data_IF_270252988299
#
_entry.id   IF_270252988299
#
_cell.length_a   1.000
_cell.length_b   1.000
_cell.length_c   1.000
_cell.angle_alpha   90.00
_cell.angle_beta   90.00
_cell.angle_gamma   90.00
#
_symmetry.space_group_name_H-M   'P 1'
#
loop_
_entity.id
_entity.type
_entity.pdbx_description
1 polymer ?
#
# COMPACT_ATOMS: atom_id res chain seq x y z
N UNK A 1 -19.89 -56.09 -57.41
CA UNK A 1 -20.93 -56.63 -56.06
C UNK A 1 -21.41 -55.26 -55.15
N UNK A 2 -22.44 -54.45 -55.68
CA UNK A 2 -23.80 -54.56 -55.74
C UNK A 2 -24.39 -54.35 -54.48
N UNK A 3 -25.14 -53.36 -54.37
CA UNK A 3 -26.33 -52.55 -53.43
C UNK A 3 -27.38 -53.68 -52.88
N UNK A 4 -27.52 -52.94 -51.47
CA UNK A 4 -28.73 -52.88 -50.90
C UNK A 4 -29.13 -52.27 -49.88
N UNK A 5 -29.91 -51.63 -49.45
CA UNK A 5 -30.90 -50.36 -49.61
C UNK A 5 -31.93 -50.67 -48.08
N UNK A 6 -32.40 -49.63 -48.24
CA UNK A 6 -33.77 -49.25 -47.16
C UNK A 6 -33.39 -48.50 -45.69
N UNK A 7 -33.55 -47.59 -45.66
CA UNK A 7 -35.01 -46.68 -45.76
C UNK A 7 -36.44 -46.88 -44.70
N UNK A 8 -36.37 -45.72 -43.57
CA UNK A 8 -37.37 -44.90 -42.99
C UNK A 8 -37.28 -44.15 -41.81
N UNK A 9 -37.57 -43.22 -41.30
CA UNK A 9 -38.67 -42.13 -42.13
C UNK A 9 -39.21 -41.64 -40.44
N UNK A 10 -38.85 -40.11 -40.14
CA UNK A 10 -39.64 -38.89 -39.93
C UNK A 10 -39.74 -39.23 -38.27
N UNK A 11 -40.21 -38.61 -37.27
CA UNK A 11 -39.86 -37.12 -37.23
C UNK A 11 -39.76 -36.29 -35.98
N UNK A 12 -39.62 -34.81 -36.12
CA UNK A 12 -40.02 -33.73 -35.72
C UNK A 12 -39.86 -33.02 -34.18
N UNK A 13 -38.88 -32.45 -33.65
CA UNK A 13 -39.21 -31.59 -32.79
C UNK A 13 -37.91 -31.07 -31.81
N UNK A 14 -37.07 -30.00 -32.75
CA UNK A 14 -37.87 -28.91 -31.71
C UNK A 14 -36.95 -27.83 -32.27
N UNK A 15 -37.77 -26.59 -33.23
CA UNK A 15 -36.41 -25.45 -33.38
C UNK A 15 -37.20 -24.34 -32.56
N UNK A 16 -36.43 -24.06 -31.45
CA UNK A 16 -36.35 -22.71 -30.60
C UNK A 16 -35.43 -21.81 -30.10
N UNK A 17 -33.69 -22.42 -30.15
CA UNK A 17 -32.56 -21.85 -29.77
C UNK A 17 -32.21 -21.00 -30.77
N UNK A 18 -32.19 -20.50 -31.56
CA UNK A 18 -31.45 -19.48 -32.51
C UNK A 18 -31.72 -18.29 -32.26
N UNK A 19 -32.50 -18.05 -31.79
CA UNK A 19 -32.47 -16.11 -31.60
C UNK A 19 -32.08 -15.48 -30.21
N UNK A 20 -31.81 -15.70 -29.00
CA UNK A 20 -31.44 -14.87 -28.24
C UNK A 20 -30.28 -14.61 -27.93
N UNK A 21 -29.24 -14.55 -28.75
CA UNK A 21 -27.94 -14.75 -28.69
C UNK A 21 -27.45 -13.12 -29.53
N UNK A 22 -28.55 -13.09 -30.41
CA UNK A 22 -27.88 -11.40 -31.39
C UNK A 22 -28.63 -10.30 -30.75
N UNK A 23 -29.44 -10.26 -29.71
CA UNK A 23 -29.37 -8.92 -28.84
C UNK A 23 -28.48 -8.55 -27.42
N UNK A 24 -27.97 -9.21 -26.92
CA UNK A 24 -26.96 -8.96 -26.06
C UNK A 24 -26.04 -8.48 -27.17
N UNK A 25 -25.57 -8.75 -27.90
CA UNK A 25 -24.31 -8.28 -28.35
C UNK A 25 -24.28 -6.93 -29.20
N UNK A 26 -25.48 -6.99 -29.57
CA UNK A 26 -25.98 -4.95 -29.83
C UNK A 26 -26.06 -4.09 -28.87
N UNK A 27 -25.92 -4.64 -27.62
CA UNK A 27 -26.82 -3.60 -26.41
C UNK A 27 -25.52 -3.62 -26.19
N UNK A 28 -24.49 -3.89 -25.90
CA UNK A 28 -22.82 -3.98 -25.63
C UNK A 28 -22.27 -3.17 -26.35
N UNK A 29 -22.20 -2.87 -27.86
CA UNK A 29 -22.00 -1.70 -28.86
C UNK A 29 -22.35 -0.36 -28.67
N UNK A 30 -24.03 -0.21 -28.37
CA UNK A 30 -24.50 0.86 -27.98
C UNK A 30 -24.36 1.38 -26.62
N UNK A 31 -23.97 0.58 -25.79
CA UNK A 31 -22.91 1.21 -24.79
C UNK A 31 -21.41 1.93 -24.69
N UNK A 32 -20.74 1.65 -25.47
CA UNK A 32 -19.38 1.51 -25.73
C UNK A 32 -19.27 3.12 -26.46
N UNK A 33 -20.36 2.92 -27.40
CA UNK A 33 -20.31 3.98 -28.51
C UNK A 33 -20.82 5.50 -27.75
N UNK A 34 -21.31 5.02 -26.39
CA UNK A 34 -21.18 6.73 -25.78
C UNK A 34 -20.07 6.95 -24.89
N UNK A 35 -19.42 5.91 -24.33
CA UNK A 35 -18.22 6.48 -23.35
C UNK A 35 -17.54 6.92 -24.34
N UNK A 36 -17.28 7.08 -25.36
CA UNK A 36 -16.01 7.33 -26.02
C UNK A 36 -16.20 8.55 -26.81
N UNK A 37 -17.56 8.58 -26.95
CA UNK A 37 -18.03 10.62 -26.68
C UNK A 37 -17.90 11.13 -25.58
N UNK A 38 -18.22 10.90 -24.74
CA UNK A 38 -18.47 11.79 -23.45
C UNK A 38 -16.85 11.87 -22.74
N UNK A 39 -15.81 10.97 -23.32
CA UNK A 39 -14.36 11.69 -23.03
C UNK A 39 -13.93 12.62 -24.37
N UNK A 40 -14.11 12.88 -25.66
CA UNK A 40 -13.73 13.81 -26.09
C UNK A 40 -14.29 15.36 -25.89
N UNK A 41 -15.50 15.14 -25.33
CA UNK A 41 -16.38 16.25 -24.60
C UNK A 41 -15.42 16.91 -23.29
N UNK A 42 -15.04 16.39 -22.51
CA UNK A 42 -14.47 16.94 -21.21
C UNK A 42 -13.21 17.14 -21.66
N UNK A 43 -12.01 16.56 -22.53
CA UNK A 43 -10.81 17.01 -22.82
C UNK A 43 -10.78 18.47 -23.77
N UNK A 44 -11.63 18.74 -24.56
CA UNK A 44 -11.87 20.18 -25.02
C UNK A 44 -12.57 21.69 -23.88
N UNK A 45 -13.10 21.43 -22.46
CA UNK A 45 -13.79 22.13 -21.73
C UNK A 45 -12.38 22.71 -20.77
N UNK A 46 -11.63 22.04 -20.48
CA UNK A 46 -10.51 21.85 -19.47
C UNK A 46 -9.32 23.51 -20.15
N UNK A 47 -9.70 24.31 -21.40
CA UNK A 47 -8.85 25.14 -21.87
C UNK A 47 -9.07 26.24 -22.01
N UNK A 48 -10.25 26.66 -21.28
CA UNK A 48 -10.53 27.88 -20.93
C UNK A 48 -11.00 28.13 -19.92
N UNK A 49 -10.61 28.48 -18.68
CA UNK A 49 -10.55 29.53 -18.05
C UNK A 49 -9.07 30.31 -17.28
N UNK A 50 -8.95 31.51 -16.23
CA UNK A 50 -7.96 32.30 -16.03
C UNK A 50 -7.25 32.30 -14.86
N UNK A 51 -5.75 32.13 -14.86
CA UNK A 51 -5.00 31.87 -13.84
C UNK A 51 -5.36 33.67 -13.04
N UNK A 52 -5.69 33.45 -11.60
CA UNK A 52 -5.89 34.36 -10.72
C UNK A 52 -4.82 34.12 -9.76
N UNK A 53 -3.46 35.05 -10.29
CA UNK A 53 -2.49 35.21 -8.87
C UNK A 53 -3.00 35.39 -7.42
N UNK A 54 -1.91 34.83 -6.54
CA UNK A 54 -1.38 35.25 -5.03
C UNK A 54 -0.15 34.97 -5.13
N UNK A 55 0.27 36.25 -5.40
CA UNK A 55 1.85 36.49 -5.11
C UNK A 55 1.98 36.58 -3.90
N UNK A 56 3.31 35.33 -2.98
CA UNK A 56 4.07 35.82 -2.00
C UNK A 56 5.59 36.26 -2.44
N UNK A 57 5.98 36.89 -1.45
CA UNK A 57 7.64 37.12 -1.83
C UNK A 57 8.37 36.32 -1.21
N UNK A 58 9.50 36.18 -1.39
CA UNK A 58 10.19 35.10 -0.67
C UNK A 58 11.26 36.06 0.50
N UNK A 59 11.60 35.54 1.92
CA UNK A 59 12.26 36.40 2.82
C UNK A 59 12.78 35.48 3.64
N UNK A 60 14.45 34.97 2.71
CA UNK A 60 15.34 34.64 3.17
C UNK A 60 15.26 34.40 4.58
N UNK A 61 15.99 32.81 4.36
CA UNK A 61 17.00 31.71 5.75
C UNK A 61 18.35 31.49 5.15
N UNK A 62 19.23 31.57 6.43
CA UNK A 62 20.81 31.74 6.16
C UNK A 62 21.19 30.15 6.61
N UNK A 63 22.03 29.29 6.15
CA UNK A 63 22.29 28.36 6.14
C UNK A 63 23.32 28.15 7.49
N UNK A 64 22.79 27.23 8.41
CA UNK A 64 23.43 26.81 10.08
C UNK A 64 23.47 25.62 9.99
N UNK A 65 24.68 24.30 10.37
CA UNK A 65 24.85 23.06 10.68
C UNK A 65 24.73 22.87 11.88
N UNK A 66 23.36 22.55 12.39
CA UNK A 66 23.38 21.82 14.03
C UNK A 66 22.34 20.81 14.02
N UNK A 67 22.44 19.95 14.12
CA UNK A 67 21.35 18.29 14.17
C UNK A 67 20.47 18.77 15.08
N UNK A 68 18.91 18.80 14.72
CA UNK A 68 17.89 19.00 15.44
C UNK A 68 17.37 20.06 15.91
N UNK A 69 17.12 20.87 15.20
CA UNK A 69 16.21 21.89 15.48
C UNK A 69 15.02 21.82 15.50
N UNK A 70 14.09 22.20 16.44
CA UNK A 70 12.71 21.68 16.49
C UNK A 70 11.61 22.07 15.65
N UNK A 71 11.42 21.17 14.79
CA UNK A 71 9.96 22.14 13.35
C UNK A 71 8.63 21.03 13.53
N UNK A 72 7.95 21.79 13.99
CA UNK A 72 5.95 21.76 13.97
C UNK A 72 5.43 20.02 13.97
N UNK A 73 5.58 20.22 15.16
CA UNK A 73 4.47 18.71 15.97
C UNK A 73 3.39 18.62 14.36
N UNK A 74 3.16 17.47 13.84
CA UNK A 74 2.38 16.86 13.32
C UNK A 74 1.32 16.17 14.32
N UNK A 75 0.54 16.62 14.38
CA UNK A 75 -0.12 16.04 16.03
C UNK A 75 -0.90 14.61 14.86
N UNK A 76 -0.48 12.95 15.16
CA UNK A 76 -1.09 11.88 14.94
C UNK A 76 -2.33 11.76 15.39
N UNK A 77 -3.49 11.89 15.31
CA UNK A 77 -4.69 11.58 16.22
C UNK A 77 -4.35 9.57 15.72
N UNK A 78 -4.54 9.29 17.31
CA UNK A 78 -4.45 7.90 17.51
C UNK A 78 -5.13 7.03 16.48
N UNK A 79 -4.76 6.87 15.95
CA UNK A 79 -6.19 5.72 14.97
C UNK A 79 -6.59 4.56 15.93
N UNK A 80 -8.36 4.99 15.93
CA UNK A 80 -9.13 4.12 16.69
C UNK A 80 -8.64 2.66 15.85
N UNK A 81 -7.86 1.74 16.30
CA UNK A 81 -7.84 0.69 15.94
C UNK A 81 -9.55 0.12 16.28
N UNK A 82 -10.23 -0.53 15.32
CA UNK A 82 -11.32 -1.04 15.28
C UNK A 82 -11.05 -1.73 16.58
N UNK A 83 -12.32 -2.67 17.54
CA UNK A 83 -12.07 -3.60 18.36
C UNK A 83 -12.04 -4.60 17.83
N UNK A 84 -12.08 -4.81 16.28
CA UNK A 84 -12.56 -6.48 15.79
C UNK A 84 -11.15 -7.17 14.98
N UNK A 85 -9.33 -6.31 15.35
CA UNK A 85 -8.34 -6.75 15.36
C UNK A 85 -7.56 -6.90 16.83
N UNK A 86 -8.78 -6.22 17.79
CA UNK A 86 -8.57 -7.29 18.66
C UNK A 86 -9.21 -8.23 19.98
N UNK A 87 -9.86 -9.31 18.90
CA UNK A 87 -10.07 -10.46 19.33
C UNK A 87 -9.09 -11.53 19.99
N UNK A 88 -8.64 -11.07 21.30
CA UNK A 88 -7.91 -11.55 22.02
C UNK A 88 -8.23 -10.98 23.41
N UNK A 89 -9.44 -10.91 23.97
CA UNK A 89 -9.77 -10.52 25.44
C UNK A 89 -9.17 -11.33 26.61
N UNK A 90 -8.39 -10.99 27.25
CA UNK A 90 -8.29 -11.74 28.48
C UNK A 90 -7.42 -12.96 28.57
N UNK A 91 -5.61 -13.03 28.23
CA UNK A 91 -4.91 -13.99 28.74
C UNK A 91 -4.03 -12.96 29.44
N UNK A 92 -3.54 -13.94 30.92
CA UNK A 92 -2.90 -12.76 31.72
C UNK A 92 -1.92 -12.86 31.39
N UNK A 93 -1.51 -11.27 32.29
CA UNK A 93 -0.65 -10.56 31.39
C UNK A 93 1.01 -10.40 31.96
N UNK A 94 1.29 -11.73 31.37
CA UNK A 94 2.57 -12.29 31.32
C UNK A 94 3.38 -12.89 30.43
N UNK A 95 2.80 -12.50 29.27
CA UNK A 95 3.39 -12.70 27.93
C UNK A 95 4.85 -11.96 28.19
N UNK A 96 6.16 -12.26 27.28
CA UNK A 96 7.08 -11.80 27.58
C UNK A 96 6.96 -10.64 26.89
N UNK A 97 7.28 -9.50 26.93
CA UNK A 97 7.61 -8.08 26.17
C UNK A 97 8.35 -8.59 24.55
N UNK A 98 8.08 -8.27 23.48
CA UNK A 98 8.79 -8.42 22.36
C UNK A 98 10.38 -8.07 22.60
N UNK A 99 11.34 -8.87 21.85
CA UNK A 99 12.52 -8.54 22.10
C UNK A 99 13.17 -7.31 21.54
N UNK A 100 13.93 -5.87 22.29
CA UNK A 100 13.98 -5.09 21.35
C UNK A 100 14.55 -5.01 19.82
N UNK A 101 14.42 -4.51 19.01
CA UNK A 101 14.71 -4.36 17.85
C UNK A 101 15.94 -4.07 17.73
N UNK A 102 16.59 -4.85 16.61
CA UNK A 102 18.09 -5.12 16.56
C UNK A 102 18.33 -5.04 15.11
N UNK A 103 17.99 -3.97 14.43
CA UNK A 103 18.45 -3.62 12.85
C UNK A 103 19.75 -3.07 12.78
N UNK A 104 20.47 -3.39 11.23
CA UNK A 104 21.47 -2.60 10.88
C UNK A 104 21.72 -1.28 11.07
N UNK A 105 23.16 -1.15 11.68
CA UNK A 105 23.30 0.06 12.24
C UNK A 105 24.41 0.54 11.33
N UNK A 106 24.65 1.62 10.14
CA UNK A 106 25.48 2.56 9.83
C UNK A 106 26.80 2.79 10.36
N UNK A 107 27.94 2.45 9.71
CA UNK A 107 29.14 2.75 10.13
C UNK A 107 29.45 4.10 10.01
N UNK A 108 29.88 4.46 11.23
CA UNK A 108 30.26 6.00 11.81
C UNK A 108 31.30 6.68 11.25
N UNK A 109 30.48 7.00 9.56
CA UNK A 109 31.57 7.78 8.77
C UNK A 109 30.60 8.96 8.36
N UNK A 110 31.60 9.59 7.57
CA UNK A 110 30.77 11.39 7.04
C UNK A 110 29.90 11.56 5.89
N UNK A 111 30.53 9.70 5.55
CA UNK A 111 29.52 10.05 4.08
C UNK A 111 28.25 8.95 4.43
N UNK A 112 27.87 7.81 5.47
CA UNK A 112 26.70 7.94 6.37
C UNK A 112 26.03 8.63 7.34
N UNK A 113 26.15 10.17 7.19
CA UNK A 113 25.04 10.84 7.77
C UNK A 113 23.78 10.98 7.43
N UNK A 114 23.15 11.24 8.79
CA UNK A 114 22.21 11.01 8.51
C UNK A 114 21.47 12.35 7.20
N UNK A 115 20.59 12.24 6.02
CA UNK A 115 20.36 13.51 5.12
C UNK A 115 19.10 14.46 5.75
N UNK A 116 18.46 13.83 6.04
CA UNK A 116 17.41 14.40 7.25
C UNK A 116 16.78 13.52 8.18
N UNK A 117 15.69 14.01 8.58
CA UNK A 117 15.15 13.01 9.77
C UNK A 117 13.85 14.15 10.11
N UNK A 118 12.71 13.02 10.74
CA UNK A 118 11.69 13.80 11.49
C UNK A 118 11.51 12.74 12.50
N UNK A 119 11.23 13.58 13.83
CA UNK A 119 10.62 13.13 15.51
C UNK A 119 9.00 12.58 15.02
N UNK A 120 8.83 11.41 15.21
CA UNK A 120 7.47 10.79 15.76
C UNK A 120 6.81 11.29 17.05
N UNK A 121 6.68 12.50 18.00
CA UNK A 121 6.75 12.26 19.43
C UNK A 121 5.40 11.37 19.87
N UNK A 122 4.73 11.03 19.44
CA UNK A 122 3.65 10.29 19.73
C UNK A 122 3.86 8.77 20.06
N UNK A 123 5.12 8.54 19.27
CA UNK A 123 5.45 6.82 18.91
C UNK A 123 6.75 6.80 19.82
N UNK A 124 7.20 8.15 20.34
CA UNK A 124 8.78 8.31 21.10
C UNK A 124 9.89 7.82 20.05
N UNK A 125 9.89 8.31 19.10
CA UNK A 125 10.88 7.75 18.21
C UNK A 125 11.59 8.82 17.07
N UNK A 126 12.69 9.15 16.44
CA UNK A 126 13.00 9.95 15.82
C UNK A 126 13.24 8.97 14.40
N UNK A 127 12.78 9.38 13.25
CA UNK A 127 12.90 8.47 12.18
C UNK A 127 14.08 9.36 10.87
N UNK A 128 14.91 9.08 10.54
CA UNK A 128 15.75 9.12 9.84
C UNK A 128 16.40 8.72 8.32
N UNK A 129 16.79 9.30 7.86
CA UNK A 129 17.12 8.85 6.42
C UNK A 129 18.91 9.34 6.00
N UNK A 130 19.25 7.73 5.38
CA UNK A 130 20.76 7.98 5.22
C UNK A 130 20.84 6.84 4.54
N UNK A 131 21.86 6.87 3.78
CA UNK A 131 22.61 5.53 3.09
C UNK A 131 22.23 4.31 3.59
N UNK A 132 22.11 3.13 2.93
CA UNK A 132 21.48 2.63 3.05
C UNK A 132 22.19 0.93 3.46
N UNK A 133 22.22 0.71 4.58
CA UNK A 133 23.72 -0.44 5.30
C UNK A 133 22.78 -1.70 4.54
N UNK A 134 22.48 -1.87 3.69
CA UNK A 134 21.88 -3.10 2.79
C UNK A 134 21.84 -3.08 1.44
N UNK A 135 21.17 -2.20 0.94
CA UNK A 135 20.85 -1.87 -0.49
C UNK A 135 22.08 -0.93 -0.99
N UNK A 136 23.29 -1.25 -1.33
CA UNK A 136 24.21 -0.05 -1.74
C UNK A 136 23.74 0.79 -3.33
N UNK A 137 24.22 2.00 -2.80
CA UNK A 137 24.26 2.84 -3.40
C UNK A 137 22.75 3.60 -3.10
N UNK A 138 21.93 3.12 -2.49
CA UNK A 138 20.14 3.63 -2.10
C UNK A 138 20.32 4.06 -0.77
N UNK A 139 19.57 4.86 -0.47
CA UNK A 139 18.95 5.33 0.98
C UNK A 139 18.11 4.44 1.82
N UNK A 140 18.26 4.17 3.06
CA UNK A 140 17.27 3.42 4.10
C UNK A 140 16.64 4.09 5.24
N UNK A 141 15.78 3.80 5.99
CA UNK A 141 14.92 4.10 6.66
C UNK A 141 15.46 4.09 7.98
N UNK A 142 15.88 4.77 8.67
CA UNK A 142 16.44 4.49 10.14
C UNK A 142 15.23 5.13 11.65
N UNK A 143 14.80 4.16 12.40
CA UNK A 143 14.53 4.73 13.95
C UNK A 143 15.49 4.76 15.03
N UNK A 144 15.42 5.46 15.85
CA UNK A 144 16.23 5.90 16.91
C UNK A 144 15.10 5.98 18.39
N UNK A 145 15.05 5.91 19.20
CA UNK A 145 14.51 7.06 19.83
C UNK A 145 14.19 8.02 20.66
N UNK A 146 13.66 8.96 20.43
CA UNK A 146 13.88 9.96 21.10
C UNK A 146 14.35 10.43 22.22
N UNK A 147 15.18 11.60 22.11
CA UNK A 147 15.27 11.66 23.59
C UNK A 147 14.93 11.92 24.70
N UNK A 148 13.29 12.48 24.28
CA UNK A 148 12.41 12.62 25.44
C UNK A 148 11.04 12.52 24.66
N UNK A 149 10.31 12.18 25.84
CA UNK A 149 8.61 12.50 25.05
C UNK A 149 8.34 13.81 25.68
N UNK A 150 6.77 13.51 24.70
CA UNK A 150 6.31 14.64 24.33
C UNK A 150 6.06 15.76 26.11
N UNK A 151 5.97 15.31 27.17
CA UNK A 151 5.97 15.90 28.54
C UNK A 151 7.46 16.18 29.26
N UNK A 152 8.42 16.11 28.34
CA UNK A 152 10.21 16.10 28.38
C UNK A 152 10.82 15.27 29.80
N UNK A 153 9.64 13.99 29.54
CA UNK A 153 10.70 12.81 30.05
C UNK A 153 11.41 12.35 29.07
N UNK A 154 12.66 11.60 30.22
CA UNK A 154 13.44 10.86 29.23
C UNK A 154 12.76 9.28 28.52
N UNK A 155 13.28 8.85 27.24
CA UNK A 155 12.32 8.09 26.87
C UNK A 155 13.23 6.32 27.02
N UNK A 156 12.78 5.62 27.99
CA UNK A 156 14.26 4.59 28.07
C UNK A 156 13.55 3.71 26.88
N UNK A 157 12.60 3.25 26.71
CA UNK A 157 11.89 1.99 25.80
C UNK A 157 10.30 2.90 25.55
N UNK A 158 10.06 2.16 23.89
CA UNK A 158 8.59 2.43 23.57
C UNK A 158 8.49 0.74 22.68
N UNK A 159 7.38 0.01 23.17
CA UNK A 159 6.90 -1.01 22.81
C UNK A 159 5.74 -0.50 21.77
N UNK A 160 5.73 -0.29 20.82
CA UNK A 160 4.75 -0.39 19.90
C UNK A 160 4.00 -1.49 18.99
N UNK A 161 2.61 -1.44 19.17
CA UNK A 161 1.81 -2.79 18.92
C UNK A 161 1.88 -2.89 17.22
N UNK A 162 1.78 -3.74 16.75
CA UNK A 162 1.10 -4.47 15.46
C UNK A 162 0.24 -3.07 14.69
N UNK A 163 0.65 -3.27 13.44
CA UNK A 163 0.11 -2.37 12.45
C UNK A 163 0.12 -1.02 13.31
N UNK A 164 0.94 0.11 14.10
CA UNK A 164 1.30 0.98 14.66
C UNK A 164 1.66 1.56 13.15
N UNK A 165 0.84 3.08 12.51
CA UNK A 165 0.82 3.73 11.49
C UNK A 165 2.50 4.50 11.57
N UNK A 166 3.24 4.34 11.17
CA UNK A 166 5.09 4.72 10.96
C UNK A 166 5.07 5.95 10.07
N UNK A 167 4.30 6.28 9.20
CA UNK A 167 3.82 6.96 8.35
C UNK A 167 3.31 6.57 6.90
N UNK A 168 3.87 7.40 5.63
CA UNK A 168 3.21 6.98 4.18
C UNK A 168 4.58 6.69 3.40
N UNK A 169 3.75 5.93 2.90
CA UNK A 169 4.96 5.28 1.84
C UNK A 169 5.47 6.12 0.99
N UNK A 170 4.33 6.68 0.10
CA UNK A 170 4.19 7.75 -0.55
C UNK A 170 2.75 8.50 -1.07
N UNK A 171 2.75 9.39 -0.67
CA UNK A 171 1.15 10.00 -0.68
C UNK A 171 1.26 10.69 -2.30
N UNK A 172 2.43 10.86 -3.09
CA UNK A 172 2.16 11.03 -4.29
C UNK A 172 2.51 10.12 -5.72
N UNK A 173 1.91 9.94 -6.37
CA UNK A 173 2.78 9.03 -7.11
C UNK A 173 1.50 8.70 -8.77
N UNK A 174 2.11 7.66 -9.17
CA UNK A 174 0.79 7.58 -10.42
C UNK A 174 0.75 5.96 -10.50
N UNK A 175 -0.86 5.74 -10.84
CA UNK A 175 -1.22 4.96 -11.37
C UNK A 175 -1.07 3.90 -12.57
N UNK A 176 -0.22 3.12 -12.76
CA UNK A 176 -0.22 2.44 -13.90
C UNK A 176 -0.77 0.99 -14.50
N UNK A 177 -0.93 0.65 -15.40
CA UNK A 177 -1.01 -1.12 -15.23
C UNK A 177 -0.12 -2.01 -15.77
N UNK A 178 0.98 -0.97 -15.80
CA UNK A 178 2.57 -2.00 -15.60
C UNK A 178 3.04 -1.91 -14.45
N UNK A 179 4.24 -3.16 -14.02
CA UNK A 179 4.85 -2.48 -12.64
C UNK A 179 5.97 -1.81 -14.19
N UNK A 180 6.35 -0.75 -13.13
CA UNK A 180 7.44 0.16 -13.97
C UNK A 180 8.43 0.68 -12.61
N UNK A 181 9.59 0.67 -12.52
CA UNK A 181 10.22 1.13 -10.73
C UNK A 181 10.49 0.39 -10.31
N UNK A 182 11.21 0.92 -9.29
CA UNK A 182 12.23 -0.15 -8.23
C UNK A 182 11.83 -0.06 -6.46
N UNK A 183 10.35 1.07 -6.90
CA UNK A 183 9.63 1.19 -5.63
C UNK A 183 7.84 1.11 -5.40
N UNK A 184 7.56 -0.24 -7.13
CA UNK A 184 6.30 0.44 -7.20
C UNK A 184 5.43 -0.61 -6.28
N UNK A 185 3.85 -0.23 -5.74
CA UNK A 185 3.35 -1.02 -5.28
C UNK A 185 2.45 -1.54 -5.83
N UNK A 186 2.09 -2.75 -5.91
CA UNK A 186 0.78 -3.21 -6.52
C UNK A 186 0.07 -2.86 -5.60
N UNK A 187 -1.34 -3.14 -6.46
CA UNK A 187 -2.51 -3.03 -5.71
C UNK A 187 -3.28 -4.27 -5.84
N UNK A 188 -2.76 -5.33 -5.18
CA UNK A 188 -2.94 -6.45 -5.46
C UNK A 188 -3.41 -7.30 -3.82
N UNK A 189 -4.88 -7.00 -3.07
CA UNK A 189 -5.30 -7.66 -1.93
C UNK A 189 -5.86 -9.02 -2.27
N UNK A 190 -5.03 -9.77 -1.30
CA UNK A 190 -5.40 -11.28 -1.80
C UNK A 190 -6.68 -12.54 -0.62
N UNK A 191 -6.44 -11.66 0.36
CA UNK A 191 -7.80 -12.06 1.31
C UNK A 191 -8.43 -10.80 1.88
N UNK A 192 -9.56 -11.49 2.21
CA UNK A 192 -10.64 -10.35 2.63
C UNK A 192 -10.42 -9.60 4.56
N UNK A 193 -9.50 -10.49 4.82
CA UNK A 193 -8.93 -9.92 6.33
C UNK A 193 -7.21 -8.88 5.95
N UNK A 194 -7.32 -9.15 4.94
CA UNK A 194 -6.05 -7.78 5.01
C UNK A 194 -6.19 -6.26 4.97
N UNK A 195 -5.31 -5.90 6.15
CA UNK A 195 -5.46 -4.60 7.14
C UNK A 195 -4.90 -3.37 5.60
N UNK A 196 -6.09 -2.82 5.98
CA UNK A 196 -6.26 -1.47 5.10
C UNK A 196 -6.66 0.15 5.69
N UNK A 197 -6.46 1.30 5.58
CA UNK A 197 -6.82 2.04 5.80
C UNK A 197 -8.25 2.44 5.11
N UNK A 198 -8.90 2.28 5.64
CA UNK A 198 -10.42 3.46 5.35
C UNK A 198 -11.13 4.53 6.59
N UNK A 199 -11.57 5.53 6.24
CA UNK A 199 -11.86 6.24 7.01
C UNK A 199 -10.79 7.06 8.07
N UNK A 200 -9.67 6.72 8.16
CA UNK A 200 -8.32 6.91 9.05
C UNK A 200 -8.41 5.93 10.08
N UNK A 201 -9.13 4.58 9.75
CA UNK A 201 -9.17 3.99 11.11
C UNK A 201 -8.60 2.39 9.90
N UNK A 202 -7.60 1.91 10.59
CA UNK A 202 -6.99 0.74 10.43
C UNK A 202 -8.25 -0.33 10.46
N UNK A 203 -8.25 -1.12 9.33
CA UNK A 203 -9.66 -2.32 9.46
C UNK A 203 -8.96 -3.12 8.32
N UNK A 204 -10.14 -4.06 8.18
CA UNK A 204 -9.88 -5.13 7.20
C UNK A 204 -10.80 -4.94 6.11
N UNK A 205 -10.30 -4.98 4.83
CA UNK A 205 -11.38 -5.27 3.15
C UNK A 205 -12.22 -5.17 3.72
N UNK A 206 -12.92 -6.36 4.21
CA UNK A 206 -14.06 -6.57 5.09
C UNK A 206 -15.19 -5.77 5.13
N UNK A 207 -14.28 -5.22 6.62
CA UNK A 207 -14.99 -4.48 7.30
C UNK A 207 -14.71 -3.05 6.64
N UNK A 208 -14.15 -2.90 5.74
CA UNK A 208 -13.80 -1.03 4.99
C UNK A 208 -15.02 -1.57 3.67
N UNK A 209 -15.53 -2.12 3.37
CA UNK A 209 -16.48 -2.65 2.74
C UNK A 209 -17.75 -2.75 3.02
N UNK A 210 -17.89 -3.31 4.02
CA UNK A 210 -19.09 -2.92 4.86
C UNK A 210 -19.63 -1.87 5.69
N UNK A 211 -18.98 -1.10 5.82
CA UNK A 211 -18.99 0.58 6.64
C UNK A 211 -18.89 1.16 5.10
N UNK A 212 -18.40 1.14 4.05
CA UNK A 212 -18.88 1.58 3.13
C UNK A 212 -19.90 1.90 2.62
N UNK A 213 -20.34 0.12 2.31
CA UNK A 213 -22.22 -0.14 1.82
C UNK A 213 -22.67 0.32 2.63
N UNK A 214 -22.66 0.43 3.82
CA UNK A 214 -23.64 1.40 5.10
C UNK A 214 -23.64 2.98 5.09
N UNK A 215 -22.71 3.52 4.76
CA UNK A 215 -22.50 4.82 5.03
C UNK A 215 -22.67 5.62 3.73
N UNK A 216 -21.78 5.09 2.32
CA UNK A 216 -21.95 6.02 1.59
C UNK A 216 -22.36 5.15 -0.05
N UNK A 217 -22.16 3.71 0.26
CA UNK A 217 -22.81 2.62 -1.10
C UNK A 217 -23.93 3.08 -1.49
N UNK A 218 -24.45 2.60 -2.80
CA UNK A 218 -25.40 2.53 -3.32
C UNK A 218 -25.94 1.25 -2.83
N UNK A 219 -27.12 1.11 -2.74
CA UNK A 219 -28.27 0.00 -2.37
C UNK A 219 -27.53 -1.13 -1.50
N UNK A 220 -27.17 -0.41 -0.35
CA UNK A 220 -25.92 -1.25 0.84
C UNK A 220 -25.01 -2.08 0.35
N UNK A 221 -24.18 -1.69 -0.92
CA UNK A 221 -23.22 -2.49 -1.91
C UNK A 221 -22.19 -1.59 -2.18
N UNK A 222 -21.18 -2.15 -2.02
CA UNK A 222 -19.51 -1.09 -2.49
C UNK A 222 -18.79 -2.67 -3.07
N UNK A 223 -18.00 -2.27 -4.28
CA UNK A 223 -17.22 -2.92 -4.66
C UNK A 223 -15.69 -2.73 -4.80
N UNK A 224 -14.77 -3.70 -4.82
CA UNK A 224 -13.37 -2.82 -4.68
C UNK A 224 -12.65 -3.29 -6.23
N UNK A 225 -12.26 -1.71 -6.90
CA UNK A 225 -11.84 -1.28 -7.34
C UNK A 225 -10.45 -2.53 -8.20
N UNK A 226 -10.44 -3.36 -9.23
CA UNK A 226 -9.84 -4.11 -9.62
C UNK A 226 -9.73 -5.43 -9.57
N UNK A 227 -10.62 -6.11 -8.52
CA UNK A 227 -10.87 -6.97 -7.86
C UNK A 227 -12.44 -7.64 -8.20
N UNK A 228 -12.16 -8.99 -8.14
CA UNK A 228 -13.80 -9.65 -8.18
C UNK A 228 -13.66 -10.09 -6.54
N UNK A 229 -15.10 -9.71 -6.26
CA UNK A 229 -15.68 -10.32 -4.33
C UNK A 229 -16.52 -11.56 -5.06
N UNK A 230 -16.25 -12.85 -4.93
CA UNK A 230 -16.85 -13.89 -4.50
C UNK A 230 -17.42 -14.18 -3.52
N UNK A 231 -18.47 -14.62 -2.93
CA UNK A 231 -19.38 -14.63 -1.57
C UNK A 231 -18.84 -16.11 -1.52
N UNK A 232 -18.69 -16.34 -0.07
CA UNK A 232 -18.03 -17.70 0.50
C UNK A 232 -19.73 -18.61 0.65
N UNK A 233 -19.65 -19.45 0.23
CA UNK A 233 -20.90 -20.63 0.43
C UNK A 233 -21.49 -20.15 1.42
N UNK A 234 -21.22 -19.91 2.46
CA UNK A 234 -21.75 -19.64 3.95
C UNK A 234 -22.52 -18.03 3.97
N UNK A 235 -21.93 -17.36 3.25
CA UNK A 235 -22.22 -16.24 2.90
C UNK A 235 -22.01 -14.92 3.98
N UNK A 236 -21.47 -15.29 4.78
CA UNK A 236 -20.72 -14.92 6.21
C UNK A 236 -19.44 -13.84 5.86
N UNK A 237 -18.79 -14.10 4.43
CA UNK A 237 -17.46 -13.66 3.89
C UNK A 237 -17.45 -13.75 2.80
N UNK A 238 -16.47 -12.82 1.95
CA UNK A 238 -16.50 -13.58 0.35
C UNK A 238 -14.90 -13.73 0.57
N UNK A 239 -14.34 -14.07 -0.58
CA UNK A 239 -12.77 -14.20 -1.03
C UNK A 239 -12.62 -12.99 -2.39
N UNK A 240 -11.26 -13.23 -2.21
CA UNK A 240 -11.20 -11.69 -2.93
C UNK A 240 -10.45 -12.34 -4.03
N UNK A 241 -10.55 -11.87 -5.54
CA UNK A 241 -9.16 -12.08 -6.36
C UNK A 241 -8.70 -10.78 -7.02
N UNK A 242 -7.95 -11.06 -7.85
CA UNK A 242 -7.38 -9.91 -8.81
C UNK A 242 -8.54 -10.03 -10.08
N UNK A 243 -8.70 -8.80 -10.58
CA UNK A 243 -9.59 -8.95 -11.56
C UNK A 243 -8.31 -8.63 -12.40
N UNK A 244 -7.97 -10.29 -13.58
CA UNK A 244 -7.47 -10.21 -14.92
C UNK A 244 -8.30 -9.39 -15.97
N UNK A 245 -9.51 -9.57 -16.39
CA UNK A 245 -10.07 -9.24 -16.93
C UNK A 245 -10.55 -7.53 -17.34
N UNK A 246 -9.83 -7.15 -16.19
CA UNK A 246 -9.53 -5.62 -16.90
C UNK A 246 -8.30 -5.45 -16.83
N UNK A 247 -7.37 -5.58 -17.93
CA UNK A 247 -5.75 -5.35 -18.47
C UNK A 247 -5.58 -3.80 -18.13
N UNK A 248 -6.31 -2.81 -18.42
CA UNK A 248 -6.51 -1.15 -17.98
C UNK A 248 -6.43 -1.00 -16.56
N UNK A 249 -6.71 -1.41 -15.80
CA UNK A 249 -7.15 -0.96 -14.36
C UNK A 249 -5.65 -0.57 -14.06
N UNK A 250 -4.72 0.43 -13.58
CA UNK A 250 -3.71 0.77 -12.76
C UNK A 250 -3.71 0.18 -11.76
N UNK A 251 -3.10 -0.74 -11.50
CA UNK A 251 -3.02 -1.53 -10.21
C UNK A 251 -1.58 -0.87 -9.78
N UNK A 252 -0.97 -1.00 -10.64
CA UNK A 252 0.52 -0.22 -9.87
C UNK A 252 0.98 1.24 -9.56
N UNK A 253 1.51 1.32 -8.18
CA UNK A 253 1.63 2.69 -7.97
C UNK A 253 3.17 3.07 -8.08
N UNK A 254 2.90 3.55 -8.80
CA UNK A 254 4.65 4.36 -9.00
C UNK A 254 4.78 5.81 -8.32
N UNK A 255 5.49 5.67 -7.25
CA UNK A 255 5.85 6.51 -6.32
C UNK A 255 6.28 8.04 -7.14
N UNK A 256 6.62 8.90 -6.89
CA UNK A 256 6.74 10.17 -7.31
C UNK A 256 8.52 10.08 -6.85
N UNK A 257 9.27 10.54 -7.73
CA UNK A 257 10.79 10.22 -7.36
C UNK A 257 11.12 11.45 -6.12
N UNK A 258 11.82 11.10 -5.08
CA UNK A 258 12.21 11.91 -4.53
C UNK A 258 13.71 12.44 -4.79
N UNK A 259 13.70 13.49 -5.59
CA UNK A 259 14.77 14.36 -6.23
C UNK A 259 15.73 15.20 -5.12
N UNK A 260 14.76 15.78 -4.50
CA UNK A 260 14.95 16.91 -3.30
C UNK A 260 14.18 16.55 -1.71
N UNK A 261 15.31 16.47 -0.87
CA UNK A 261 14.95 16.18 0.88
C UNK A 261 14.27 17.84 1.24
N UNK A 262 14.35 18.96 0.98
CA UNK A 262 14.42 20.38 1.10
C UNK A 262 13.08 20.44 0.70
N UNK A 263 11.78 19.73 0.38
CA UNK A 263 11.04 20.40 -0.81
C UNK A 263 9.57 19.92 0.08
N UNK A 264 9.64 18.48 0.26
CA UNK A 264 8.16 17.93 1.05
C UNK A 264 8.38 17.51 2.42
N UNK A 265 6.90 17.28 3.34
CA UNK A 265 6.79 16.85 4.53
C UNK A 265 6.90 15.01 4.05
N UNK A 266 8.25 14.85 5.42
CA UNK A 266 9.34 13.75 4.95
C UNK A 266 8.26 12.74 5.35
N UNK A 267 7.41 12.45 6.35
CA UNK A 267 6.64 11.63 7.15
C UNK A 267 5.62 11.18 6.02
N UNK A 268 4.83 11.80 4.68
CA UNK A 268 4.13 11.09 3.84
C UNK A 268 5.19 10.37 2.88
N UNK A 269 6.05 10.19 2.73
CA UNK A 269 7.35 9.81 1.83
C UNK A 269 8.44 8.61 2.45
N UNK A 270 8.51 8.88 4.04
CA UNK A 270 9.79 8.49 4.46
C UNK A 270 9.29 6.92 4.00
N UNK A 271 8.30 5.90 3.97
CA UNK A 271 8.01 4.80 3.90
C UNK A 271 9.63 4.63 2.79
N UNK A 272 9.13 4.91 1.55
CA UNK A 272 9.83 4.63 0.12
C UNK A 272 11.68 4.32 0.73
N UNK A 273 12.52 4.62 1.51
CA UNK A 273 13.52 4.61 1.91
C UNK A 273 13.55 3.18 2.97
N UNK A 274 12.22 2.68 3.39
CA UNK A 274 12.42 1.64 4.12
C UNK A 274 12.89 0.33 2.90
N UNK A 275 13.83 -0.34 3.04
CA UNK A 275 14.28 -1.49 2.10
C UNK A 275 13.80 -2.80 2.97
N UNK A 276 13.93 -3.40 1.57
CA UNK A 276 13.71 -5.01 2.67
C UNK A 276 14.67 -5.64 2.68
N UNK A 277 14.76 -5.89 4.48
CA UNK A 277 16.12 -6.46 4.91
C UNK A 277 16.28 -8.38 4.66
N UNK A 278 15.11 -8.33 4.19
CA UNK A 278 14.93 -9.76 3.88
C UNK A 278 15.88 -10.52 2.67
N UNK A 279 15.90 -9.13 1.65
CA UNK A 279 16.55 -9.68 0.02
C UNK A 279 17.82 -9.05 0.24
N UNK A 280 18.80 -9.97 -0.01
CA UNK A 280 20.31 -10.10 -0.09
C UNK A 280 20.71 -9.66 -1.40
N UNK A 281 21.27 -8.62 -2.17
CA UNK A 281 21.83 -8.28 -3.36
C UNK A 281 22.68 -9.37 -3.74
N UNK A 282 23.54 -9.49 -2.81
CA UNK A 282 24.76 -10.74 -3.52
C UNK A 282 23.80 -12.11 -3.61
N UNK A 283 22.93 -12.30 -2.90
CA UNK A 283 22.85 -13.71 -1.89
C UNK A 283 21.32 -13.65 -1.69
N UNK A 284 20.18 -13.44 -2.81
CA UNK A 284 18.93 -13.62 -2.61
C UNK A 284 18.30 -14.55 -2.41
N UNK A 285 17.20 -15.25 -1.57
CA UNK A 285 16.71 -15.91 -1.13
C UNK A 285 15.91 -16.44 -2.39
N UNK A 286 16.24 -17.98 -2.50
CA UNK A 286 16.15 -18.91 -3.42
C UNK A 286 14.78 -19.71 -3.28
N UNK A 287 13.75 -19.27 -2.71
CA UNK A 287 12.60 -19.65 -2.39
C UNK A 287 11.53 -18.81 -1.16
N UNK A 288 10.55 -19.46 -1.43
CA UNK A 288 9.27 -18.06 -0.68
C UNK A 288 9.69 -18.37 0.99
N UNK A 289 9.93 -19.65 1.38
CA UNK A 289 9.86 -20.14 2.49
C UNK A 289 11.13 -19.54 3.02
N UNK A 290 12.38 -19.39 2.32
CA UNK A 290 13.46 -18.51 2.69
C UNK A 290 13.26 -17.40 2.99
N UNK A 291 12.40 -16.70 2.05
CA UNK A 291 12.51 -15.16 1.90
C UNK A 291 11.25 -14.92 3.26
N UNK A 292 9.92 -15.87 3.37
CA UNK A 292 9.32 -15.37 4.63
C UNK A 292 10.03 -15.61 5.59
N UNK A 293 11.17 -16.55 6.27
CA UNK A 293 11.89 -16.63 7.03
C UNK A 293 12.84 -15.59 7.41
N UNK A 294 13.42 -14.92 6.47
CA UNK A 294 14.25 -13.73 6.41
C UNK A 294 13.30 -12.63 6.71
N UNK A 295 12.40 -12.26 6.24
CA UNK A 295 11.53 -11.26 6.51
C UNK A 295 11.08 -11.10 8.00
N UNK A 296 10.30 -12.07 8.28
CA UNK A 296 9.80 -12.09 9.43
C UNK A 296 10.95 -12.06 10.60
N UNK A 297 11.95 -12.14 10.53
CA UNK A 297 13.52 -11.81 11.75
C UNK A 297 13.34 -10.33 11.21
N UNK A 298 13.94 -10.28 10.17
CA UNK A 298 14.58 -8.67 10.20
C UNK A 298 13.70 -7.53 9.91
N UNK A 299 11.98 -7.94 9.26
CA UNK A 299 11.36 -6.79 9.06
C UNK A 299 10.73 -6.53 10.03
N UNK A 300 10.62 -5.11 10.26
CA UNK A 300 9.31 -4.85 11.33
C UNK A 300 8.23 -4.15 10.67
N UNK A 301 8.20 -3.46 9.42
CA UNK A 301 7.54 -2.90 8.63
C UNK A 301 6.61 -3.45 7.28
N UNK A 302 5.56 -3.30 7.14
CA UNK A 302 4.50 -3.66 6.20
C UNK A 302 4.17 -2.50 5.22
N UNK A 303 3.30 -2.72 4.31
CA UNK A 303 2.73 -1.72 3.37
C UNK A 303 0.86 -2.23 3.91
N UNK A 304 0.50 -1.47 3.90
CA UNK A 304 -1.25 -1.36 3.54
C UNK A 304 -1.75 0.22 2.99
N UNK A 305 -2.64 -0.27 2.10
CA UNK A 305 -3.35 0.11 1.53
C UNK A 305 -4.60 1.36 2.44
N UNK A 306 -3.83 3.04 2.05
CA UNK A 306 -5.51 3.54 2.03
C UNK A 306 -6.20 3.56 0.74
N UNK A 307 -7.49 3.68 1.27
CA UNK A 307 -8.27 3.46 0.59
C UNK A 307 -9.39 4.68 0.72
N UNK A 308 -10.19 4.99 -0.70
CA UNK A 308 -10.86 5.99 -0.65
C UNK A 308 -12.09 5.75 -1.37
N UNK A 309 -13.59 6.17 -1.26
CA UNK A 309 -14.85 5.41 -1.80
C UNK A 309 -15.29 6.41 -3.49
N UNK A 310 -15.32 5.71 -4.74
CA UNK A 310 -15.56 6.22 -6.15
C UNK A 310 -17.27 5.84 -6.20
N UNK A 311 -17.65 7.45 -6.31
CA UNK A 311 -19.43 7.23 -6.71
C UNK A 311 -19.91 6.88 -7.92
N UNK A 312 -18.43 7.25 -8.61
CA UNK A 312 -18.99 6.64 -9.92
C UNK A 312 -19.34 5.19 -10.46
N UNK A 313 -18.05 4.41 -9.99
CA UNK A 313 -17.70 2.86 -9.61
C UNK A 313 -18.64 2.38 -8.53
N UNK A 314 -18.91 3.08 -7.53
CA UNK A 314 -19.62 2.55 -6.16
C UNK A 314 -18.46 1.50 -5.69
N UNK A 315 -17.49 2.02 -5.63
CA UNK A 315 -16.48 0.68 -5.08
C UNK A 315 -15.35 1.62 -4.44
N UNK A 316 -14.71 0.88 -3.21
CA UNK A 316 -13.65 1.08 -2.67
C UNK A 316 -12.15 1.68 -4.25
N UNK A 317 -11.49 2.11 -3.94
CA UNK A 317 -10.45 2.26 -4.94
C UNK A 317 -9.07 2.80 -4.13
N UNK A 318 -7.66 2.47 -4.42
CA UNK A 318 -6.53 2.47 -4.07
C UNK A 318 -6.44 4.13 -4.10
N UNK A 319 -5.94 4.82 -3.13
CA UNK A 319 -5.34 6.05 -2.87
C UNK A 319 -4.19 6.48 -3.15
N UNK A 320 -3.09 5.52 -1.76
CA UNK A 320 -1.95 5.69 -1.54
C UNK A 320 -1.74 4.54 -0.64
N UNK A 321 -0.21 3.69 -0.56
CA UNK A 321 0.42 2.78 0.11
C UNK A 321 0.93 3.93 1.63
N UNK A 322 0.41 3.34 2.68
CA UNK A 322 1.03 3.53 4.27
C UNK A 322 2.11 3.03 4.27
N UNK A 323 2.99 2.70 5.56
CA UNK A 323 3.89 2.15 6.49
C UNK A 323 3.38 1.77 7.55
N UNK A 324 3.45 0.40 8.19
CA UNK A 324 2.99 0.19 9.15
C UNK A 324 3.49 -0.92 10.16
N UNK A 325 3.79 -0.98 11.49
CA UNK A 325 4.43 -2.09 11.61
C UNK A 325 3.47 -3.43 11.55
N UNK A 326 4.60 -4.49 11.02
CA UNK A 326 4.05 -5.91 11.08
C UNK A 326 4.07 -6.50 11.87
N UNK A 327 4.59 -6.65 13.22
CA UNK A 327 4.37 -7.18 14.71
C UNK A 327 4.87 -6.29 15.82
N UNK A 328 4.28 -6.63 16.83
CA UNK A 328 4.79 -5.74 18.09
C UNK A 328 6.19 -5.55 18.15
N UNK A 329 6.91 -4.69 18.54
CA UNK A 329 8.24 -3.84 18.40
C UNK A 329 8.65 -3.53 19.69
N UNK A 330 9.43 -3.78 20.02
CA UNK A 330 9.77 -2.82 21.62
C UNK A 330 11.70 -1.63 20.86
N UNK A 331 11.29 -0.83 20.95
CA UNK A 331 12.64 0.01 20.86
C UNK A 331 13.33 0.82 22.06
N UNK A 332 14.66 0.24 22.07
CA UNK A 332 15.33 0.41 23.22
C UNK A 332 16.62 1.41 23.13
N UNK A 333 17.02 1.37 22.11
CA UNK A 333 17.89 2.46 21.81
C UNK A 333 17.98 3.71 21.60
N UNK A 334 18.75 4.58 22.37
CA UNK A 334 18.59 5.62 22.03
C UNK A 334 20.09 6.33 21.70
N UNK A 335 20.87 5.36 20.72
CA UNK A 335 21.91 6.09 20.52
C UNK A 335 22.22 6.11 19.15
N UNK A 336 21.70 4.76 18.46
CA UNK A 336 22.39 4.24 17.48
C UNK A 336 20.95 4.31 16.13
N UNK A 337 21.53 4.75 15.20
CA UNK A 337 19.89 4.91 14.14
C UNK A 337 20.03 3.34 13.67
N UNK A 338 18.92 2.64 14.04
CA UNK A 338 19.15 0.89 13.37
C UNK A 338 17.92 1.25 12.07
N UNK A 339 18.63 0.34 11.14
CA UNK A 339 17.75 0.77 9.71
C UNK A 339 16.54 -0.42 9.78
N UNK A 340 15.29 0.17 9.71
CA UNK A 340 13.45 -0.62 9.30
C UNK A 340 14.01 -0.61 8.32
N UNK A 341 13.29 -2.39 8.09
CA UNK A 341 13.17 -3.51 6.82
C UNK A 341 11.46 -3.34 6.68
N UNK A 342 11.31 -3.45 5.35
CA UNK A 342 9.80 -3.61 4.75
C UNK A 342 9.87 -4.73 4.08
N UNK A 343 8.72 -5.59 4.78
CA UNK A 343 8.20 -6.59 4.02
C UNK A 343 7.31 -6.26 2.45
N UNK A 344 8.24 -6.44 1.41
CA UNK A 344 7.40 -6.01 0.01
C UNK A 344 6.53 -7.66 -0.72
N UNK A 345 7.44 -8.43 0.50
CA UNK A 345 6.73 -9.99 0.07
C UNK A 345 7.59 -10.67 -0.99
N UNK A 346 7.36 -11.91 -1.56
CA UNK A 346 8.25 -12.81 -1.97
C UNK A 346 7.56 -12.42 -4.06
N UNK A 347 6.14 -12.25 -3.85
CA UNK A 347 6.00 -12.02 -5.32
C UNK A 347 6.62 -10.65 -5.91
N UNK A 348 7.27 -9.40 -5.15
CA UNK A 348 7.32 -8.31 -5.35
C UNK A 348 8.79 -8.57 -6.37
N UNK A 349 9.84 -9.79 -5.50
CA UNK A 349 10.98 -10.12 -5.86
C UNK A 349 10.92 -10.61 -6.97
N UNK A 350 9.92 -11.82 -7.21
CA UNK A 350 9.83 -12.06 -8.23
C UNK A 350 9.51 -11.97 -9.59
N UNK A 351 8.78 -10.99 -9.21
CA UNK A 351 8.74 -9.87 -10.49
C UNK A 351 9.83 -9.15 -10.83
N UNK A 352 10.40 -8.26 -9.99
CA UNK A 352 12.05 -7.66 -10.72
C UNK A 352 12.85 -9.07 -11.15
N UNK A 353 13.12 -9.98 -10.74
CA UNK A 353 14.05 -11.11 -11.12
C UNK A 353 13.52 -11.46 -12.46
N UNK A 354 12.38 -11.43 -12.79
CA UNK A 354 11.83 -12.05 -14.19
C UNK A 354 11.91 -10.73 -15.22
N UNK A 355 12.07 -9.73 -14.80
CA UNK A 355 12.58 -8.42 -15.41
C UNK A 355 13.76 -8.55 -15.91
N UNK A 356 14.71 -8.63 -15.21
CA UNK A 356 16.57 -8.56 -15.75
C UNK A 356 16.68 -10.18 -16.35
N UNK A 357 16.05 -11.06 -16.71
CA UNK A 357 16.18 -12.10 -17.38
C UNK A 357 15.17 -11.99 -18.77
N UNK A 358 14.55 -10.75 -19.15
CA UNK A 358 14.41 -10.23 -20.68
C UNK A 358 15.30 -9.34 -21.27
#
# INVERSE_FOLDING_TARGET
MSACSILRVMDMHDASQGLKISNKAKNARRNMSMRILSILFVSALLLILPESTVSWSPSQYVVHPHLFSHGNNIQFRRARTSSRFQHHENIEDNAPLPPPYSGPIPQPTSENAPLGGISVGELGLDLAVAPSTVAPGSLGLYAVLSEAATDGSAIESATLPAFTLLGGYSRHGIFQSRDEGDKTVAFALDNANTAVFYERELMSVVDALALAAQTVGKDNSCGLAGHVLLPDENKESFSIYLDIEDPEFGRYFVPDPVDDFDSVPLVQRLGQFCNDLAWDYQNPPTTREEYDKASNEKNVVQLAWRLAYDEEINSLVPSWPVSILARDVTFANNRDLMELGTRYGWNYWQATVDLDAL
#
